data_IF_421316143472
#
_entry.id   IF_421316143472
#
_cell.length_a   1.000
_cell.length_b   1.000
_cell.length_c   1.000
_cell.angle_alpha   90.00
_cell.angle_beta   90.00
_cell.angle_gamma   90.00
#
_symmetry.space_group_name_H-M   'P 1'
#
loop_
_entity.id
_entity.type
_entity.pdbx_description
1 polymer ?
#
# COMPACT_ATOMS: atom_id res chain seq x y z
N UNK A 1 27.66 7.73 -6.53
CA UNK A 1 26.67 6.60 -5.81
C UNK A 1 27.41 5.36 -5.99
N UNK A 2 27.03 4.67 -4.66
CA UNK A 2 27.53 3.25 -4.52
C UNK A 2 26.17 2.42 -5.31
N UNK A 3 26.12 1.33 -6.28
CA UNK A 3 25.15 1.03 -7.04
C UNK A 3 25.16 -0.07 -6.16
N UNK A 4 24.10 -1.04 -6.14
CA UNK A 4 24.01 -2.20 -5.39
C UNK A 4 23.47 -3.15 -6.11
N UNK A 5 23.82 -4.35 -6.58
CA UNK A 5 23.02 -5.62 -6.95
C UNK A 5 21.67 -6.23 -6.50
N UNK A 6 20.44 -5.72 -7.24
CA UNK A 6 19.36 -6.08 -6.58
C UNK A 6 18.92 -7.50 -5.71
N UNK A 7 19.53 -8.59 -6.75
CA UNK A 7 19.40 -9.96 -6.40
C UNK A 7 20.58 -10.30 -4.64
N UNK A 8 21.52 -9.71 -4.49
CA UNK A 8 22.40 -9.73 -3.40
C UNK A 8 22.03 -8.69 -2.52
N UNK A 9 20.96 -8.05 -3.15
CA UNK A 9 20.36 -7.13 -1.24
C UNK A 9 19.10 -8.33 -1.20
N UNK A 10 18.40 -8.29 -1.69
CA UNK A 10 17.22 -9.44 -1.83
C UNK A 10 18.16 -10.37 -0.66
N UNK A 11 19.08 -10.92 -1.03
CA UNK A 11 19.40 -12.14 -0.48
C UNK A 11 19.96 -12.00 1.34
N UNK A 12 20.65 -10.64 1.08
CA UNK A 12 21.22 -10.09 2.50
C UNK A 12 19.39 -10.13 3.33
N UNK A 13 18.53 -8.93 2.66
CA UNK A 13 17.51 -8.80 3.36
C UNK A 13 16.78 -9.93 4.25
N UNK A 14 17.00 -10.98 3.11
CA UNK A 14 16.25 -11.91 3.36
C UNK A 14 16.72 -12.82 4.82
N UNK A 15 18.28 -13.36 4.21
CA UNK A 15 18.97 -13.58 5.56
C UNK A 15 18.76 -12.95 6.50
N UNK A 16 18.54 -11.97 7.17
CA UNK A 16 18.19 -10.67 8.31
C UNK A 16 16.88 -11.09 8.85
N UNK A 17 15.93 -11.42 7.74
CA UNK A 17 14.45 -11.57 8.77
C UNK A 17 14.81 -13.02 8.66
N UNK A 18 14.68 -14.47 8.25
CA UNK A 18 15.58 -15.49 8.39
C UNK A 18 16.01 -15.71 9.46
N UNK A 19 16.97 -14.88 10.15
CA UNK A 19 17.33 -14.43 11.34
C UNK A 19 16.83 -14.38 12.65
N UNK A 20 15.37 -13.91 12.38
CA UNK A 20 14.47 -13.39 13.50
C UNK A 20 13.78 -14.50 13.69
N UNK A 21 13.59 -15.54 12.98
CA UNK A 21 12.91 -16.41 12.54
C UNK A 21 11.15 -16.14 11.94
N UNK A 22 11.65 -15.25 10.63
CA UNK A 22 10.92 -15.76 9.63
C UNK A 22 11.33 -16.88 8.92
N UNK A 23 9.84 -17.61 8.04
CA UNK A 23 10.22 -18.60 7.58
C UNK A 23 11.06 -18.05 6.17
N UNK A 24 11.95 -18.91 5.66
CA UNK A 24 12.52 -18.71 4.38
C UNK A 24 12.32 -18.05 3.14
N UNK A 25 11.30 -18.59 2.65
CA UNK A 25 9.99 -18.54 1.41
C UNK A 25 9.25 -16.95 1.99
N UNK A 26 8.89 -16.73 3.33
CA UNK A 26 8.74 -14.96 3.51
C UNK A 26 9.15 -14.41 3.71
N UNK A 27 10.77 -14.55 4.36
CA UNK A 27 11.20 -13.52 4.55
C UNK A 27 12.34 -13.02 3.16
N UNK A 28 12.01 -14.07 1.88
CA UNK A 28 12.37 -13.71 0.83
C UNK A 28 11.36 -12.83 0.05
N UNK A 29 10.13 -13.42 0.04
CA UNK A 29 9.09 -12.48 -0.36
C UNK A 29 8.81 -10.81 0.89
N UNK A 30 9.78 -10.86 1.78
CA UNK A 30 9.51 -9.68 2.66
C UNK A 30 10.71 -8.65 1.84
N UNK A 31 12.01 -9.40 1.70
CA UNK A 31 12.95 -8.97 0.73
C UNK A 31 12.68 -7.92 -0.24
N UNK A 32 12.25 -8.91 -1.23
CA UNK A 32 11.99 -9.01 -2.65
C UNK A 32 10.61 -7.62 -2.70
N UNK A 33 9.54 -7.71 -1.89
CA UNK A 33 9.03 -6.23 -1.53
C UNK A 33 9.34 -5.10 -1.95
N UNK A 34 10.55 -5.05 -0.59
CA UNK A 34 11.23 -3.58 -0.60
C UNK A 34 12.53 -3.23 -1.36
N UNK A 35 13.15 -4.14 -2.01
CA UNK A 35 13.79 -4.28 -3.17
C UNK A 35 13.22 -3.57 -4.11
N UNK A 36 12.25 -4.52 -4.83
CA UNK A 36 11.13 -3.92 -5.92
C UNK A 36 10.71 -2.72 -5.29
N UNK A 37 10.23 -2.25 -4.31
CA UNK A 37 9.80 -1.03 -4.17
C UNK A 37 10.88 0.40 -4.58
N UNK A 38 12.16 0.28 -4.12
CA UNK A 38 13.15 0.73 -4.24
C UNK A 38 13.60 0.94 -5.81
N UNK A 39 13.56 -0.28 -6.52
CA UNK A 39 13.22 0.25 -8.11
C UNK A 39 12.65 0.41 -8.98
N UNK A 40 11.55 0.69 -8.37
CA UNK A 40 10.20 1.92 -8.72
C UNK A 40 10.35 3.19 -8.36
N UNK A 41 11.78 3.14 -7.51
CA UNK A 41 11.43 4.49 -7.02
C UNK A 41 10.72 5.04 -5.60
N UNK A 42 9.83 4.03 -5.34
CA UNK A 42 9.05 4.07 -4.02
C UNK A 42 10.02 3.70 -3.02
N UNK A 43 11.40 5.21 -2.34
CA UNK A 43 12.17 4.29 -1.57
C UNK A 43 11.66 5.01 -0.16
N UNK A 44 10.68 5.51 -0.06
CA UNK A 44 9.99 5.24 1.27
C UNK A 44 8.88 4.17 1.75
N UNK A 45 9.10 3.17 0.97
CA UNK A 45 9.13 1.69 1.06
C UNK A 45 9.38 0.82 0.91
N UNK A 46 10.77 1.43 0.24
CA UNK A 46 11.66 0.31 0.44
C UNK A 46 12.93 -0.76 1.32
N UNK A 47 13.72 -0.54 1.24
CA UNK A 47 14.71 -1.33 2.11
C UNK A 47 14.96 -0.41 3.42
N UNK A 48 15.08 1.08 3.58
CA UNK A 48 14.74 2.00 4.28
C UNK A 48 13.94 1.11 6.06
N UNK A 49 12.82 0.46 5.29
CA UNK A 49 11.99 -0.38 5.67
C UNK A 49 12.23 -1.40 7.26
N UNK A 50 13.23 -1.97 6.48
CA UNK A 50 14.33 -3.50 7.05
C UNK A 50 14.08 -3.17 8.56
N UNK A 51 14.99 -1.67 8.98
CA UNK A 51 15.25 -2.12 10.51
C UNK A 51 13.81 -1.96 11.32
N UNK A 52 13.06 -1.44 10.87
CA UNK A 52 11.54 -1.05 11.56
C UNK A 52 11.17 -2.15 11.89
N UNK A 53 11.14 -3.29 10.67
CA UNK A 53 10.16 -5.00 10.43
C UNK A 53 10.93 -5.60 11.65
N UNK A 54 12.26 -5.57 11.78
CA UNK A 54 12.81 -6.43 12.42
C UNK A 54 12.77 -5.54 14.07
N UNK A 55 12.85 -4.44 14.16
CA UNK A 55 12.08 -4.14 15.53
C UNK A 55 10.62 -4.61 15.94
N UNK A 56 9.63 -4.58 15.00
CA UNK A 56 8.57 -5.23 15.06
C UNK A 56 8.50 -6.76 15.56
N UNK A 57 9.20 -7.35 14.26
CA UNK A 57 9.51 -8.77 15.42
C UNK A 57 9.98 -8.90 16.57
N UNK A 58 10.92 -8.30 16.91
CA UNK A 58 11.46 -8.31 18.21
C UNK A 58 10.80 -7.67 19.52
N UNK A 59 9.94 -6.92 19.13
CA UNK A 59 8.65 -6.57 19.82
C UNK A 59 7.70 -7.59 20.21
N UNK A 60 7.72 -8.47 19.18
CA UNK A 60 7.03 -9.02 19.53
C UNK A 60 5.24 -9.12 19.09
N UNK A 61 5.36 -7.48 18.35
CA UNK A 61 4.49 -7.04 17.49
C UNK A 61 3.76 -7.16 16.22
N UNK A 62 4.33 -7.91 15.76
CA UNK A 62 4.72 -8.96 14.39
C UNK A 62 5.59 -10.05 14.83
N UNK A 63 4.30 -11.25 14.30
CA UNK A 63 4.99 -12.18 14.04
C UNK A 63 5.86 -13.02 13.30
N UNK A 64 7.02 -13.67 13.39
CA UNK A 64 7.95 -14.32 12.33
C UNK A 64 7.18 -15.36 11.41
N UNK A 65 6.63 -16.12 12.19
CA UNK A 65 5.77 -17.01 11.76
C UNK A 65 4.24 -16.54 11.04
N UNK A 66 3.73 -16.61 10.21
CA UNK A 66 2.40 -16.26 9.49
C UNK A 66 1.37 -17.17 9.43
N UNK A 67 -0.03 -17.16 10.74
CA UNK A 67 -0.88 -18.45 10.27
C UNK A 67 -1.95 -18.12 10.18
N UNK A 68 -2.68 -17.47 8.89
CA UNK A 68 -3.95 -16.58 8.59
C UNK A 68 -4.71 -18.34 9.18
N UNK A 69 -5.93 -17.34 9.37
CA UNK A 69 -7.21 -17.76 9.43
C UNK A 69 -8.32 -17.24 8.28
N UNK A 70 -8.93 -18.51 7.61
CA UNK A 70 -10.09 -18.14 7.15
C UNK A 70 -11.17 -17.73 8.19
N UNK A 71 -12.25 -17.07 8.55
CA UNK A 71 -12.77 -16.55 9.06
C UNK A 71 -13.83 -16.45 8.77
N UNK A 72 -13.71 -16.36 7.76
CA UNK A 72 -15.09 -16.10 6.34
C UNK A 72 -14.83 -16.82 4.96
N UNK A 73 -15.64 -17.68 4.56
CA UNK A 73 -15.14 -18.35 3.54
C UNK A 73 -16.73 -18.30 2.80
N UNK A 74 -17.14 -17.41 1.77
CA UNK A 74 -18.50 -17.54 1.28
C UNK A 74 -18.51 -17.28 0.15
N UNK A 75 -17.75 -18.04 -0.72
CA UNK A 75 -17.35 -18.30 -2.07
C UNK A 75 -16.40 -16.92 -3.15
N UNK A 76 -17.21 -16.48 -3.55
CA UNK A 76 -16.53 -14.87 -4.03
C UNK A 76 -15.94 -13.92 -2.48
N UNK A 77 -16.86 -14.03 -1.64
CA UNK A 77 -15.91 -13.18 -0.36
C UNK A 77 -15.35 -14.56 0.41
N UNK A 78 -14.02 -13.68 0.70
CA UNK A 78 -13.42 -14.35 2.43
C UNK A 78 -12.85 -13.09 3.16
N UNK A 79 -12.60 -13.54 4.38
CA UNK A 79 -12.06 -12.64 5.37
C UNK A 79 -10.81 -13.66 6.27
N UNK A 80 -9.77 -12.98 6.01
CA UNK A 80 -8.39 -13.90 6.33
C UNK A 80 -8.45 -12.72 8.48
N UNK A 81 -8.13 -14.03 8.94
CA UNK A 81 -7.37 -13.34 10.52
C UNK A 81 -5.72 -13.32 10.33
N UNK A 82 -5.24 -12.30 10.35
CA UNK A 82 -3.61 -12.26 10.55
C UNK A 82 -3.25 -12.51 11.24
N UNK A 83 -4.20 -12.47 12.49
CA UNK A 83 -3.16 -12.74 13.95
C UNK A 83 -1.88 -11.91 13.85
N UNK A 84 -1.67 -10.80 13.56
CA UNK A 84 -0.62 -10.09 13.69
C UNK A 84 0.82 -10.84 12.93
N UNK A 85 0.80 -11.49 11.80
CA UNK A 85 1.67 -11.98 10.98
C UNK A 85 1.81 -10.66 10.22
N UNK A 86 3.03 -11.48 9.39
CA UNK A 86 3.73 -10.29 8.62
C UNK A 86 3.11 -10.04 7.23
N UNK A 87 2.57 -8.75 7.10
CA UNK A 87 1.62 -7.84 6.25
C UNK A 87 2.13 -8.84 4.78
N UNK A 88 3.16 -8.82 4.35
CA UNK A 88 3.40 -9.07 2.85
C UNK A 88 2.98 -10.65 2.98
N UNK A 89 3.25 -11.74 3.31
CA UNK A 89 2.34 -12.71 3.48
C UNK A 89 0.68 -12.70 3.37
N UNK A 90 0.22 -12.20 3.93
CA UNK A 90 -0.87 -12.11 4.09
C UNK A 90 -1.56 -11.20 3.11
N UNK A 91 -0.86 -10.24 2.43
CA UNK A 91 -1.43 -9.94 1.60
C UNK A 91 -1.22 -10.30 0.06
N UNK A 92 -0.41 -11.06 -0.03
CA UNK A 92 0.14 -12.34 -1.11
C UNK A 92 -0.62 -13.48 -0.98
N UNK A 93 -1.50 -13.87 0.12
CA UNK A 93 -2.47 -14.70 0.32
C UNK A 93 -3.57 -13.85 -0.17
N UNK A 94 -3.62 -12.93 0.38
CA UNK A 94 -5.57 -12.27 0.03
C UNK A 94 -5.16 -11.99 -1.78
N UNK A 95 -4.33 -11.65 -2.10
CA UNK A 95 -4.37 -11.35 -3.85
C UNK A 95 -4.69 -12.68 -4.32
N UNK A 96 -3.79 -13.44 -4.10
CA UNK A 96 -4.15 -14.80 -4.83
C UNK A 96 -5.59 -15.32 -4.53
N UNK A 97 -6.17 -15.78 -3.67
CA UNK A 97 -7.09 -16.16 -2.70
C UNK A 97 -8.38 -14.90 -4.06
N UNK A 98 -8.49 -13.82 -4.24
CA UNK A 98 -8.87 -12.57 -4.77
C UNK A 98 -9.02 -13.46 -6.26
N UNK A 99 -8.17 -13.40 -6.91
CA UNK A 99 -7.44 -13.88 -8.09
C UNK A 99 -8.11 -15.39 -8.68
N UNK A 100 -8.19 -15.87 -7.94
CA UNK A 100 -8.62 -17.61 -8.05
C UNK A 100 -10.02 -17.55 -7.75
N UNK A 101 -10.42 -16.93 -6.61
CA UNK A 101 -12.09 -16.49 -6.88
C UNK A 101 -12.49 -15.67 -7.85
N UNK A 102 -11.93 -14.66 -8.21
CA UNK A 102 -12.87 -13.83 -9.28
C UNK A 102 -12.86 -14.90 -10.74
N UNK A 103 -11.74 -15.72 -11.16
CA UNK A 103 -11.64 -16.81 -12.10
C UNK A 103 -12.85 -17.51 -11.69
N UNK A 104 -13.47 -18.00 -10.88
CA UNK A 104 -14.59 -18.59 -10.26
C UNK A 104 -15.89 -17.98 -10.44
N UNK A 105 -16.02 -16.43 -10.04
CA UNK A 105 -17.02 -16.00 -9.84
C UNK A 105 -16.95 -15.14 -10.53
N UNK A 106 -16.45 -14.58 -11.70
CA UNK A 106 -16.20 -13.27 -12.08
C UNK A 106 -15.35 -12.04 -11.53
N UNK A 107 -16.20 -11.54 -10.16
CA UNK A 107 -15.11 -10.78 -9.10
C UNK A 107 -15.23 -11.39 -7.73
N UNK A 108 -14.35 -11.38 -6.87
CA UNK A 108 -14.48 -11.62 -5.47
C UNK A 108 -13.89 -10.52 -4.98
N UNK A 109 -14.15 -10.50 -3.06
CA UNK A 109 -13.28 -9.44 -2.62
C UNK A 109 -13.10 -10.47 -1.19
N UNK A 110 -11.42 -9.78 -0.88
CA UNK A 110 -10.80 -10.47 -0.10
C UNK A 110 -10.06 -9.31 0.88
N UNK A 111 -11.43 -9.75 2.41
CA UNK A 111 -10.68 -9.21 3.87
C UNK A 111 -9.64 -9.45 4.68
N UNK A 112 -8.84 -8.59 4.99
CA UNK A 112 -7.67 -9.15 6.12
C UNK A 112 -7.97 -7.86 6.90
N UNK A 113 -7.55 -8.78 8.33
CA UNK A 113 -7.73 -8.26 9.51
C UNK A 113 -6.72 -8.68 10.27
N UNK A 114 -6.44 -7.69 11.56
CA UNK A 114 -5.04 -8.40 12.40
C UNK A 114 -3.74 -8.42 12.06
N UNK A 115 -3.77 -7.18 10.48
CA UNK A 115 -2.03 -7.09 9.76
C UNK A 115 -1.65 -6.44 10.31
N UNK A 116 -0.40 -6.54 9.63
CA UNK A 116 1.05 -5.56 9.72
C UNK A 116 1.00 -4.64 8.25
N UNK A 117 2.15 -3.67 8.37
CA UNK A 117 2.34 -3.03 7.04
C UNK A 117 3.17 -3.65 5.88
N UNK A 118 2.59 -4.00 4.76
CA UNK A 118 3.00 -5.11 3.56
C UNK A 118 3.69 -4.11 2.46
N UNK A 119 4.14 -2.90 2.55
CA UNK A 119 4.84 -1.62 1.49
C UNK A 119 4.29 -1.81 0.57
N UNK A 120 3.96 -1.63 -0.62
CA UNK A 120 2.97 -1.30 -1.65
C UNK A 120 2.57 -1.61 -2.09
N UNK A 121 0.98 -1.15 -2.39
CA UNK A 121 0.05 -1.73 -2.53
C UNK A 121 -0.22 -2.37 -4.29
N UNK A 122 0.36 -1.98 -5.26
CA UNK A 122 0.81 -2.01 -6.42
C UNK A 122 1.94 -3.25 -6.71
N UNK A 123 2.23 -3.67 -5.74
CA UNK A 123 2.95 -5.12 -5.71
C UNK A 123 2.02 -6.18 -6.11
N UNK A 124 0.96 -6.27 -5.09
CA UNK A 124 0.16 -7.19 -5.10
C UNK A 124 -0.88 -6.98 -6.33
N UNK A 125 -1.43 -5.96 -6.35
CA UNK A 125 -2.41 -5.40 -7.82
C UNK A 125 -1.34 -6.14 -9.16
N UNK A 126 -0.39 -5.62 -9.24
CA UNK A 126 -0.05 -6.16 -10.88
C UNK A 126 0.52 -7.74 -10.44
N UNK A 127 0.04 -8.31 -9.55
CA UNK A 127 0.18 -10.51 -9.63
C UNK A 127 -1.31 -10.48 -10.45
N UNK A 128 -2.62 -9.80 -10.01
CA UNK A 128 -3.83 -10.21 -10.77
C UNK A 128 -3.43 -9.26 -12.34
N UNK A 129 -3.19 -8.71 -12.61
CA UNK A 129 -3.10 -7.43 -13.65
C UNK A 129 -1.97 -8.84 -14.70
N UNK A 130 -1.05 -9.40 -14.33
CA UNK A 130 -0.26 -10.76 -14.79
C UNK A 130 -1.16 -12.00 -14.78
N UNK A 131 -2.08 -12.06 -14.29
CA UNK A 131 -3.18 -13.02 -14.79
C UNK A 131 -4.63 -12.80 -14.93
N UNK A 132 -4.69 -11.95 -15.91
CA UNK A 132 -5.80 -11.12 -16.70
C UNK A 132 -6.93 -10.85 -15.41
N UNK A 133 -6.69 -10.13 -14.29
CA UNK A 133 -7.74 -9.45 -13.95
C UNK A 133 -7.50 -8.15 -13.77
N UNK A 134 -8.82 -7.51 -13.99
CA UNK A 134 -8.52 -5.63 -12.73
C UNK A 134 -8.97 -6.05 -11.27
N UNK A 135 -7.39 -5.54 -10.90
CA UNK A 135 -7.45 -5.37 -9.13
C UNK A 135 -7.18 -4.63 -8.89
N UNK A 136 -7.61 -3.84 -7.49
CA UNK A 136 -7.65 -3.18 -6.46
C UNK A 136 -7.50 -3.75 -5.24
N UNK A 137 -6.19 -3.28 -4.54
CA UNK A 137 -5.69 -3.14 -3.07
C UNK A 137 -6.15 -1.85 -2.50
N UNK A 138 -6.88 -1.57 -1.20
CA UNK A 138 -6.83 -0.53 -0.38
C UNK A 138 -6.52 -1.08 1.10
N UNK A 139 -5.93 -0.11 1.67
CA UNK A 139 -5.60 -0.52 3.15
C UNK A 139 -5.74 0.57 4.06
N UNK A 140 -5.79 0.50 5.37
CA UNK A 140 -5.98 1.48 6.21
C UNK A 140 -4.54 1.41 6.90
N UNK A 141 -3.89 2.31 7.48
CA UNK A 141 -2.58 3.24 8.14
C UNK A 141 -2.75 4.11 9.36
N UNK A 142 -1.76 4.14 10.20
CA UNK A 142 -2.14 5.19 11.38
C UNK A 142 -2.43 6.43 10.84
N UNK A 143 -2.67 7.09 11.86
CA UNK A 143 -3.05 8.65 11.90
C UNK A 143 -2.13 9.34 11.48
N UNK A 144 -2.35 9.93 10.33
CA UNK A 144 -2.05 11.55 9.62
C UNK A 144 -2.15 12.73 9.09
N UNK A 145 -3.90 12.14 9.07
CA UNK A 145 -4.66 13.42 8.57
C UNK A 145 -5.47 13.95 9.50
N UNK A 146 -6.44 14.86 9.31
CA UNK A 146 -7.62 15.02 10.31
C UNK A 146 -8.79 15.08 9.31
N UNK A 147 -10.09 14.70 10.04
CA UNK A 147 -11.15 15.06 8.95
C UNK A 147 -10.96 16.21 8.63
N UNK A 148 -11.78 16.81 7.13
CA UNK A 148 -11.62 17.50 6.84
C UNK A 148 -12.76 18.88 7.78
N UNK A 149 -11.30 19.90 7.85
CA UNK A 149 -12.34 20.81 8.68
C UNK A 149 -11.73 20.41 10.17
N UNK A 150 -11.30 19.54 10.75
CA UNK A 150 -10.31 19.04 11.65
C UNK A 150 -8.68 19.40 12.14
N UNK A 151 -8.60 19.75 13.00
CA UNK A 151 -7.39 19.57 13.88
C UNK A 151 -6.40 18.74 14.35
N UNK A 152 -7.19 17.78 14.81
CA UNK A 152 -6.63 16.28 15.17
C UNK A 152 -6.48 15.13 14.26
N UNK A 153 -5.03 14.66 14.47
CA UNK A 153 -4.65 13.36 13.24
C UNK A 153 -5.15 12.37 14.00
N UNK A 154 -6.70 11.48 13.09
CA UNK A 154 -7.36 10.37 13.87
C UNK A 154 -6.95 9.59 12.37
N UNK A 155 -7.18 9.78 11.24
CA UNK A 155 -6.79 9.02 9.82
C UNK A 155 -6.23 9.03 9.18
N UNK A 156 -5.27 7.83 8.89
CA UNK A 156 -4.42 7.34 8.20
C UNK A 156 -4.33 8.30 6.47
N UNK A 157 -3.00 7.76 6.19
CA UNK A 157 -3.25 8.21 4.95
C UNK A 157 -3.80 7.31 3.68
N UNK A 158 -4.23 5.81 3.89
CA UNK A 158 -4.95 5.06 3.42
C UNK A 158 -4.54 4.95 1.94
N UNK A 159 -3.48 4.16 1.67
CA UNK A 159 -3.47 3.89 -0.13
C UNK A 159 -3.96 2.62 -0.59
N UNK A 160 -4.43 3.13 -1.81
CA UNK A 160 -4.73 2.37 -2.82
C UNK A 160 -3.89 2.11 -3.60
N UNK A 161 -4.22 1.00 -5.01
CA UNK A 161 -4.05 0.93 -6.61
C UNK A 161 -4.74 -0.13 -6.81
N UNK A 162 -4.64 0.56 -8.58
CA UNK A 162 -5.57 -0.53 -9.36
C UNK A 162 -4.42 -0.70 -10.30
N UNK A 163 -4.64 -2.17 -10.51
CA UNK A 163 -3.90 -2.50 -11.97
C UNK A 163 -4.75 -3.35 -12.95
N UNK A 164 -4.37 -3.03 -13.91
CA UNK A 164 -4.55 -4.05 -15.36
C UNK A 164 -3.74 -4.94 -15.99
N UNK A 165 -4.09 -5.22 -16.93
CA UNK A 165 -3.11 -5.83 -18.32
C UNK A 165 -3.43 -4.88 -19.33
N UNK A 166 -2.11 -4.62 -20.04
CA UNK A 166 -2.15 -3.97 -20.59
C UNK A 166 -1.72 -4.29 -22.53
N UNK A 167 -2.14 -5.30 -22.99
CA UNK A 167 -1.29 -6.15 -24.22
C UNK A 167 -0.22 -5.77 -23.97
N UNK A 168 0.72 -5.42 -25.33
CA UNK A 168 1.89 -5.74 -25.09
C UNK A 168 2.68 -4.46 -24.81
N UNK A 169 2.28 -3.64 -24.00
CA UNK A 169 3.03 -2.55 -22.99
C UNK A 169 2.94 -3.21 -21.29
N UNK A 170 3.86 -2.34 -20.62
CA UNK A 170 3.56 -2.65 -19.33
C UNK A 170 2.04 -2.58 -18.81
N UNK A 171 1.93 -3.69 -17.71
CA UNK A 171 0.80 -3.54 -17.15
C UNK A 171 -0.03 -1.87 -16.89
N UNK A 172 -1.19 -1.32 -17.01
CA UNK A 172 -1.58 -0.19 -16.60
C UNK A 172 -1.53 -0.41 -14.52
N UNK A 173 -0.87 0.68 -13.87
CA UNK A 173 -0.47 0.45 -12.47
C UNK A 173 -1.07 1.86 -12.03
N UNK A 174 -2.07 2.33 -10.92
CA UNK A 174 -2.28 3.20 -10.35
C UNK A 174 -2.23 3.10 -8.96
N UNK A 175 -1.57 3.81 -8.16
CA UNK A 175 -0.76 3.69 -6.74
C UNK A 175 -0.66 4.85 -6.22
N UNK A 176 -1.15 5.10 -4.79
CA UNK A 176 -1.22 6.33 -4.66
C UNK A 176 -1.77 6.45 -3.16
N UNK A 177 -1.31 7.36 -1.85
CA UNK A 177 -2.19 7.52 -0.87
C UNK A 177 -2.85 9.04 -1.22
N UNK A 178 -3.53 9.26 -0.07
CA UNK A 178 -4.95 9.95 -0.15
C UNK A 178 -4.43 11.77 0.00
N UNK A 179 -3.25 11.73 0.47
CA UNK A 179 -2.06 12.74 0.92
C UNK A 179 -1.55 13.43 -0.20
N UNK A 180 -1.53 15.13 0.37
CA UNK A 180 -1.05 15.79 -0.95
C UNK A 180 0.28 15.62 -1.04
N UNK A 181 0.88 14.60 0.04
CA UNK A 181 2.19 14.15 -0.31
C UNK A 181 2.60 12.97 0.32
N UNK A 182 3.38 12.30 -0.01
CA UNK A 182 4.36 10.66 0.72
C UNK A 182 5.12 11.38 2.00
N UNK A 183 4.30 11.12 3.43
CA UNK A 183 5.46 11.34 4.62
C UNK A 183 6.54 11.50 4.66
N UNK A 184 7.28 10.47 3.76
CA UNK A 184 8.34 9.98 4.01
C UNK A 184 9.42 11.41 2.96
N UNK A 185 8.61 11.79 2.46
CA UNK A 185 9.15 13.31 1.87
C UNK A 185 9.50 14.26 2.54
N UNK A 186 8.36 14.48 3.75
CA UNK A 186 8.46 15.47 4.61
C UNK A 186 9.99 15.02 6.02
N UNK A 187 9.87 13.84 6.03
CA UNK A 187 11.35 13.29 6.99
C UNK A 187 12.11 13.64 5.92
N UNK A 188 12.06 13.34 4.68
CA UNK A 188 13.39 13.59 3.42
C UNK A 188 14.01 14.94 4.06
N UNK A 189 13.31 16.34 3.73
CA UNK A 189 13.18 17.70 3.46
C UNK A 189 13.69 18.28 5.01
N UNK A 190 13.45 17.45 6.32
CA UNK A 190 13.71 17.67 7.44
C UNK A 190 15.16 17.38 8.00
N UNK A 191 15.80 16.12 7.09
CA UNK A 191 17.06 15.54 7.21
C UNK A 191 17.75 16.33 6.36
N UNK A 192 17.45 17.17 5.34
CA UNK A 192 18.12 17.85 4.52
C UNK A 192 18.30 19.30 4.67
N UNK A 193 17.47 19.35 5.60
CA UNK A 193 17.08 21.15 6.19
C UNK A 193 16.58 21.72 5.50
N UNK A 194 16.04 21.05 4.21
CA UNK A 194 15.21 21.88 3.12
C UNK A 194 13.68 21.83 3.77
N UNK A 195 12.97 23.12 3.11
CA UNK A 195 11.51 23.58 3.27
C UNK A 195 10.89 22.52 2.59
N UNK A 196 9.70 22.35 2.44
CA UNK A 196 8.76 22.09 1.56
C UNK A 196 7.71 23.03 1.27
N UNK A 197 6.83 22.59 -0.18
CA UNK A 197 5.95 23.72 -0.32
C UNK A 197 4.67 23.79 0.56
N UNK A 198 4.38 24.82 0.72
CA UNK A 198 2.82 25.23 0.78
C UNK A 198 1.99 24.23 0.62
N UNK A 199 0.72 24.02 1.14
CA UNK A 199 -0.52 23.28 1.11
C UNK A 199 0.25 21.96 0.92
N UNK A 200 1.15 20.91 1.94
CA UNK A 200 1.11 20.11 2.29
C UNK A 200 0.85 19.36 3.47
N UNK A 201 1.11 20.51 4.65
CA UNK A 201 0.48 20.18 5.90
C UNK A 201 0.32 21.64 6.19
N UNK A 202 -0.24 21.40 7.57
CA UNK A 202 -0.53 22.77 8.54
C UNK A 202 0.40 22.13 10.16
N UNK A 203 0.41 23.18 10.69
CA UNK A 203 1.35 22.95 11.57
C UNK A 203 0.28 23.07 12.90
N UNK A 204 0.62 22.25 14.10
CA UNK A 204 -0.03 22.18 15.06
C UNK A 204 -1.21 22.66 15.86
N UNK A 205 -1.00 24.33 15.34
CA UNK A 205 -1.83 25.58 15.66
C UNK A 205 -2.96 25.32 14.24
N UNK A 206 -2.86 24.87 13.06
CA UNK A 206 -4.15 24.37 12.36
C UNK A 206 -3.49 25.70 11.13
N UNK A 207 -2.52 26.20 11.33
CA UNK A 207 -1.74 27.44 9.89
C UNK A 207 -1.49 26.53 9.29
N UNK A 208 -1.02 27.06 7.75
CA UNK A 208 -0.31 26.58 6.81
C UNK A 208 1.37 26.93 6.88
N UNK A 209 1.98 25.63 6.72
CA UNK A 209 3.76 25.51 7.36
C UNK A 209 4.51 25.37 5.63
N UNK A 210 5.61 25.49 5.88
CA UNK A 210 6.60 25.61 5.16
C UNK A 210 7.63 24.55 5.61
N UNK A 211 7.70 24.24 6.86
CA UNK A 211 8.97 24.07 8.15
C UNK A 211 8.33 22.51 8.10
N UNK A 212 9.25 21.76 7.61
CA UNK A 212 8.98 20.34 8.15
C UNK A 212 8.68 19.52 9.21
N UNK A 213 9.53 19.87 10.26
CA UNK A 213 9.26 19.75 11.43
C UNK A 213 7.59 20.25 12.07
N UNK A 214 7.43 21.45 11.91
CA UNK A 214 5.60 21.97 12.04
C UNK A 214 4.60 21.04 11.36
N UNK A 215 5.51 20.19 10.25
CA UNK A 215 4.35 19.70 9.39
C UNK A 215 4.70 18.12 10.10
N UNK A 216 5.72 17.48 10.44
CA UNK A 216 5.64 16.23 11.18
C UNK A 216 4.62 16.16 12.43
N UNK A 217 5.01 17.25 13.21
CA UNK A 217 4.10 17.32 14.60
C UNK A 217 2.93 17.67 14.33
N UNK A 218 2.35 18.64 13.01
CA UNK A 218 0.95 18.90 12.42
C UNK A 218 0.05 18.36 11.92
N UNK A 219 -0.20 18.05 10.60
CA UNK A 219 -1.06 17.14 10.27
C UNK A 219 -0.85 17.40 8.72
N UNK A 220 -0.79 16.41 7.94
CA UNK A 220 -0.42 16.21 6.21
C UNK A 220 -1.79 16.55 5.82
N UNK A 221 -1.95 17.38 4.75
CA UNK A 221 -3.25 17.82 3.98
C UNK A 221 -3.67 16.77 3.35
N UNK A 222 -4.51 16.69 2.80
CA UNK A 222 -5.42 15.37 1.87
C UNK A 222 -5.05 15.98 0.54
N UNK A 223 -5.05 15.12 -0.36
CA UNK A 223 -5.04 15.52 -2.11
C UNK A 223 -5.92 16.48 -2.50
N UNK A 224 -6.37 16.75 -2.87
CA UNK A 224 -7.74 17.61 -3.54
C UNK A 224 -8.30 18.03 -2.87
N UNK A 225 -8.03 18.39 -1.23
CA UNK A 225 -8.62 18.53 0.15
C UNK A 225 -9.93 17.86 0.28
N UNK A 226 -11.16 18.44 0.07
CA UNK A 226 -12.10 17.17 1.35
C UNK A 226 -12.31 16.14 -0.11
N UNK A 227 -11.89 15.94 -1.26
CA UNK A 227 -11.78 14.63 -1.79
C UNK A 227 -11.22 13.49 -1.64
N UNK A 228 -9.99 14.07 -1.55
CA UNK A 228 -8.77 12.71 -0.82
C UNK A 228 -9.24 12.70 0.47
N UNK A 229 -9.47 13.20 1.10
CA UNK A 229 -10.03 12.80 3.01
C UNK A 229 -11.52 12.02 2.58
N UNK A 230 -12.32 12.22 2.09
CA UNK A 230 -13.49 11.43 1.37
C UNK A 230 -13.05 10.09 0.65
N UNK A 231 -12.22 10.09 -0.09
CA UNK A 231 -11.53 8.26 -0.64
C UNK A 231 -10.61 7.87 0.57
N UNK A 232 -9.95 8.75 1.71
CA UNK A 232 -9.33 8.02 2.28
C UNK A 232 -9.96 6.98 3.46
N UNK A 233 -11.29 8.45 3.79
CA UNK A 233 -12.35 7.45 5.04
C UNK A 233 -12.90 6.14 3.94
N UNK A 234 -13.31 6.31 2.67
CA UNK A 234 -14.06 4.82 2.64
C UNK A 234 -13.09 3.82 2.43
N UNK A 235 -11.72 3.91 2.50
CA UNK A 235 -10.64 3.27 2.30
C UNK A 235 -10.51 2.78 3.59
N UNK A 236 -10.83 3.46 4.74
CA UNK A 236 -10.81 2.96 6.19
C UNK A 236 -11.90 2.43 6.21
N UNK A 237 -13.17 2.48 5.93
CA UNK A 237 -14.33 1.80 6.09
C UNK A 237 -14.15 0.50 5.60
N UNK A 238 -13.28 0.36 4.15
CA UNK A 238 -13.22 -0.60 3.58
C UNK A 238 -12.18 -1.46 4.22
N UNK A 239 -11.27 -1.15 4.57
CA UNK A 239 -10.18 -1.77 5.00
C UNK A 239 -10.39 -2.24 6.63
N UNK A 240 -11.06 -1.44 7.61
CA UNK A 240 -11.06 -1.64 8.99
C UNK A 240 -12.46 -2.08 9.52
N UNK A 241 -13.36 -0.48 9.12
CA UNK A 241 -14.80 -1.24 10.11
C UNK A 241 -15.02 -2.32 9.21
N UNK A 242 -15.56 -2.62 7.77
CA UNK A 242 -15.84 -3.68 7.21
C UNK A 242 -15.07 -5.34 7.37
N UNK A 243 -13.77 -5.48 7.66
CA UNK A 243 -12.91 -6.31 7.77
C UNK A 243 -12.46 -6.69 9.21
N UNK A 244 -13.19 -5.70 10.06
CA UNK A 244 -13.57 -6.33 11.68
C UNK A 244 -11.86 -5.57 12.66
N UNK A 245 -11.05 -4.98 11.61
CA UNK A 245 -9.95 -4.46 11.61
C UNK A 245 -9.93 -3.17 12.70
N UNK A 246 -8.86 -2.33 13.38
CA UNK A 246 -8.34 -1.41 13.38
C UNK A 246 -9.06 -0.26 12.61
N UNK A 247 -9.48 0.87 12.86
CA UNK A 247 -10.07 1.99 12.57
C UNK A 247 -9.41 3.47 12.77
N UNK A 248 -9.16 3.94 11.95
CA UNK A 248 -8.68 5.37 12.37
C UNK A 248 -8.34 5.67 13.42
N UNK A 249 -8.15 5.87 14.52
CA UNK A 249 -6.73 6.40 15.95
C UNK A 249 -6.53 4.74 16.43
N UNK A 250 -7.19 3.47 16.34
CA UNK A 250 -6.83 2.24 16.34
C UNK A 250 -6.00 1.45 15.85
N UNK A 251 -5.42 2.26 14.65
CA UNK A 251 -4.75 1.71 13.69
C UNK A 251 -3.14 2.26 13.80
N UNK A 252 -2.05 1.41 14.14
CA UNK A 252 -0.89 1.91 14.33
C UNK A 252 0.11 2.09 13.28
N UNK A 253 0.90 3.43 13.62
CA UNK A 253 1.46 3.71 12.47
C UNK A 253 2.86 2.16 12.15
N UNK A 254 3.77 1.62 11.24
CA UNK A 254 4.98 0.88 11.34
C UNK A 254 5.86 1.99 12.38
N UNK A 255 6.07 2.98 12.71
CA UNK A 255 7.29 3.51 13.05
C UNK A 255 6.69 3.28 14.75
N UNK A 256 5.44 3.35 14.92
CA UNK A 256 5.19 2.47 16.32
C UNK A 256 5.56 1.45 16.86
N UNK A 257 7.34 0.92 16.80
CA UNK A 257 7.38 -0.59 16.77
C UNK A 257 7.19 -1.35 17.69
N UNK A 258 6.38 -0.70 19.21
CA UNK A 258 5.88 -1.55 20.26
C UNK A 258 4.72 -1.49 20.68
N UNK A 259 4.10 -1.36 19.11
CA UNK A 259 2.52 -1.04 19.11
C UNK A 259 1.98 -2.39 18.21
N UNK A 260 1.22 -2.97 18.10
CA UNK A 260 0.30 -3.75 17.27
C UNK A 260 -0.03 -2.91 16.20
N UNK A 261 0.25 -3.19 14.84
CA UNK A 261 -0.56 -2.34 13.73
C UNK A 261 -1.65 -2.25 13.94
N UNK A 262 -2.54 -3.38 13.58
CA UNK A 262 -4.08 -3.74 13.62
C UNK A 262 -4.66 -3.11 12.37
N UNK A 263 -3.88 -2.88 11.21
CA UNK A 263 -4.73 -2.69 10.44
C UNK A 263 -4.83 -3.39 9.47
N UNK A 264 -5.64 -3.26 8.28
CA UNK A 264 -6.30 -4.39 7.78
C UNK A 264 -6.72 -3.68 5.91
N UNK A 265 -6.87 -4.71 5.53
CA UNK A 265 -6.50 -4.55 3.73
C UNK A 265 -7.90 -4.96 3.40
N UNK A 266 -8.26 -4.66 2.04
CA UNK A 266 -8.95 -5.07 1.05
C UNK A 266 -8.66 -5.51 -0.12
N UNK A 267 -8.89 -6.48 -0.74
CA UNK A 267 -8.31 -6.78 -2.44
C UNK A 267 -9.60 -7.11 -2.94
N UNK A 268 -9.67 -6.80 -4.13
CA UNK A 268 -11.11 -6.84 -4.92
C UNK A 268 -10.44 -7.51 -6.37
N UNK A 269 -10.42 -8.47 -7.13
CA UNK A 269 -10.57 -8.83 -8.19
C UNK A 269 -11.13 -9.11 -8.99
N UNK A 270 -11.15 -8.69 -10.72
CA UNK A 270 -12.24 -8.71 -11.33
C UNK A 270 -12.08 -9.77 -12.50
N UNK A 271 -12.53 -10.66 -12.58
CA UNK A 271 -11.73 -11.31 -13.87
C UNK A 271 -12.34 -10.83 -15.25
N UNK A 272 -11.00 -10.19 -16.26
CA UNK A 272 -11.42 -10.06 -17.29
C UNK A 272 -12.40 -10.80 -18.29
N UNK A 273 -12.47 -12.18 -18.03
CA UNK A 273 -12.87 -12.77 -19.52
C UNK A 273 -14.54 -13.12 -18.75
N UNK A 274 -14.54 -12.97 -17.75
CA UNK A 274 -16.20 -12.60 -17.14
C UNK A 274 -16.60 -11.12 -17.77
N UNK A 275 -16.03 -10.51 -18.55
CA UNK A 275 -17.04 -9.35 -19.03
C UNK A 275 -16.47 -9.23 -20.23
N UNK A 276 -15.50 -9.55 -21.22
CA UNK A 276 -14.90 -9.49 -22.63
C UNK A 276 -14.17 -10.27 -22.32
N UNK A 277 -13.73 -11.15 -23.81
CA UNK A 277 -12.52 -12.06 -24.08
C UNK A 277 -11.11 -10.93 -23.67
N UNK A 278 -9.77 -11.70 -22.69
CA UNK A 278 -8.78 -11.13 -22.58
C UNK A 278 -8.08 -10.29 -23.98
N UNK A 279 -8.41 -10.55 -24.86
CA UNK A 279 -7.40 -10.63 -25.93
C UNK A 279 -8.03 -9.06 -26.47
N UNK A 280 -9.31 -8.58 -26.52
CA UNK A 280 -10.34 -8.19 -26.80
C UNK A 280 -9.77 -6.57 -25.62
N UNK A 281 -9.62 -7.15 -24.78
CA UNK A 281 -9.70 -6.33 -23.37
C UNK A 281 -8.30 -5.35 -23.74
N UNK A 282 -7.23 -6.38 -23.91
CA UNK A 282 -5.66 -5.21 -24.19
C UNK A 282 -5.83 -4.92 -25.52
N UNK A 283 -6.48 -4.84 -26.35
CA UNK A 283 -6.47 -4.42 -27.83
C UNK A 283 -7.25 -2.87 -27.57
N UNK A 284 -8.18 -2.72 -26.49
CA UNK A 284 -8.43 -1.47 -25.95
C UNK A 284 -7.50 -0.88 -25.05
N UNK A 285 -7.21 -1.19 -24.12
CA UNK A 285 -5.93 -0.71 -23.08
C UNK A 285 -4.89 -0.51 -24.05
N UNK A 286 -4.35 -0.86 -25.06
CA UNK A 286 -3.34 -0.06 -26.13
C UNK A 286 -3.90 0.77 -26.61
N UNK A 287 -5.50 0.94 -27.13
CA UNK A 287 -5.36 1.93 -27.73
C UNK A 287 -6.22 3.54 -26.84
N UNK A 288 -6.21 3.01 -25.43
CA UNK A 288 -6.75 4.21 -24.18
C UNK A 288 -5.07 4.72 -23.74
N UNK A 289 -4.41 3.59 -23.60
CA UNK A 289 -3.07 4.72 -23.36
C UNK A 289 -2.13 5.27 -24.22
N UNK A 290 -2.23 4.81 -25.72
CA UNK A 290 -2.26 5.42 -26.53
C UNK A 290 -2.88 6.71 -27.03
N UNK A 291 -4.13 6.78 -26.99
CA UNK A 291 -4.64 7.91 -26.98
C UNK A 291 -4.30 9.05 -25.77
N UNK A 292 -4.21 8.56 -24.39
CA UNK A 292 -4.03 9.22 -23.30
C UNK A 292 -2.94 10.05 -23.54
N UNK A 293 -1.65 9.40 -24.51
CA UNK A 293 0.16 9.61 -24.67
C UNK A 293 0.05 10.76 -26.15
N UNK A 294 -1.50 10.82 -26.85
CA UNK A 294 -1.40 11.28 -27.96
C UNK A 294 -1.18 12.83 -27.77
N UNK A 295 -2.02 13.45 -26.45
CA UNK A 295 -1.90 15.02 -26.46
C UNK A 295 -0.70 15.90 -26.28
N UNK A 296 -0.72 16.53 -26.53
CA UNK A 296 0.53 17.93 -26.56
C UNK A 296 1.33 17.85 -25.06
N UNK A 297 2.35 17.50 -24.97
CA UNK A 297 2.75 18.03 -23.31
C UNK A 297 2.58 19.26 -22.90
N UNK A 298 2.44 19.47 -22.04
CA UNK A 298 2.61 20.88 -21.33
C UNK A 298 3.89 21.28 -20.91
N UNK A 299 4.76 20.60 -21.19
CA UNK A 299 6.38 20.65 -20.80
C UNK A 299 6.77 20.80 -19.66
N UNK A 300 5.82 20.57 -18.70
CA UNK A 300 6.42 20.91 -17.14
C UNK A 300 6.03 18.85 -16.48
N UNK A 301 5.25 18.35 -16.87
CA UNK A 301 4.71 16.82 -16.59
C UNK A 301 5.19 16.06 -17.33
N UNK A 302 5.78 14.39 -17.24
CA UNK A 302 6.12 13.51 -17.50
C UNK A 302 4.42 12.48 -17.58
N UNK A 303 4.27 12.34 -18.66
CA UNK A 303 3.37 11.32 -18.61
C UNK A 303 4.21 9.54 -19.27
#
# INVERSE_FOLDING_TARGET
MTTINPARLIDFASAVYAGEGVPEPDARLLADTLVQADLWGHQSHGVLRLGWYLERLRNGVMKPVTEPEFVVDAGAVALIDGHDGVGQVLTRLAAREAIERAKAHGIAAVGVRNSNHFGTCMYYTLIGAREGCVTLLASNGGPAMAPWGGRKKIIGTNPWSVAAPAGIRPPFVMYMANTGVARGKIYLARNRRELIPLGWAINAAGEPTTDPQEAIDGIILPMAGHKGYAIAAAVDMLSGVLTGSGFLSAVHSPYKTAEKSNCGHMMIAMNIEAFQPLAQFNERMEQFIAELKSVPLDRKSVV
#
